data_IF_065401346984
#
_entry.id   IF_065401346984
#
_cell.length_a   1.000
_cell.length_b   1.000
_cell.length_c   1.000
_cell.angle_alpha   90.00
_cell.angle_beta   90.00
_cell.angle_gamma   90.00
#
_symmetry.space_group_name_H-M   'P 1'
#
loop_
_entity.id
_entity.type
_entity.pdbx_description
1 polymer ?
#
# COMPACT_ATOMS: atom_id res chain seq x y z
N UNK A 1 -92.94 8.90 -4.97
CA UNK A 1 -93.00 7.74 -4.93
C UNK A 1 -91.50 8.03 -5.66
N UNK A 2 -90.48 7.27 -5.71
CA UNK A 2 -89.15 7.68 -6.24
C UNK A 2 -88.37 9.10 -5.15
N UNK A 3 -87.44 9.46 -4.97
CA UNK A 3 -86.52 8.64 -5.27
C UNK A 3 -85.22 7.69 -3.76
N UNK A 4 -84.57 6.99 -4.21
CA UNK A 4 -83.31 6.28 -3.46
C UNK A 4 -81.78 7.34 -3.21
N UNK A 5 -81.07 6.70 -2.46
CA UNK A 5 -79.62 6.62 -2.62
C UNK A 5 -79.02 8.13 -2.85
N UNK A 6 -77.26 8.04 -1.52
CA UNK A 6 -76.69 7.02 -1.86
C UNK A 6 -75.71 7.37 -0.87
N UNK A 7 -74.95 6.37 0.19
CA UNK A 7 -74.20 7.19 1.32
C UNK A 7 -72.71 6.77 0.94
N UNK A 8 -72.04 8.22 1.14
CA UNK A 8 -70.50 8.17 0.46
C UNK A 8 -69.57 8.14 1.91
N UNK A 9 -68.71 7.14 1.42
CA UNK A 9 -67.21 6.50 2.20
C UNK A 9 -66.25 7.81 1.80
N UNK A 10 -65.30 8.14 2.37
CA UNK A 10 -64.26 9.13 2.22
C UNK A 10 -63.11 7.92 2.17
N UNK A 11 -62.66 8.42 0.50
CA UNK A 11 -61.47 7.58 0.42
C UNK A 11 -60.10 8.97 0.56
N UNK A 12 -59.26 8.01 1.91
CA UNK A 12 -58.00 8.60 2.24
C UNK A 12 -57.27 7.89 1.05
N UNK A 13 -56.48 9.04 0.05
CA UNK A 13 -55.42 8.04 -1.05
C UNK A 13 -54.33 8.69 -0.07
N UNK A 14 -53.06 7.23 0.00
CA UNK A 14 -52.22 7.69 0.45
C UNK A 14 -51.17 7.61 -0.58
N UNK A 15 -50.44 8.76 -0.87
CA UNK A 15 -49.34 9.11 -1.62
C UNK A 15 -47.78 8.74 -1.38
N UNK A 16 -47.90 7.31 -1.65
CA UNK A 16 -46.22 6.95 -1.57
C UNK A 16 -44.73 7.75 -2.39
N UNK A 17 -44.24 8.63 -2.14
CA UNK A 17 -43.38 9.06 -3.42
C UNK A 17 -42.14 7.95 -3.31
N UNK A 18 -41.78 6.82 -3.88
CA UNK A 18 -40.49 6.94 -4.50
C UNK A 18 -39.72 7.24 -5.34
N UNK A 19 -38.90 7.78 -4.59
CA UNK A 19 -37.53 8.46 -5.05
C UNK A 19 -36.41 7.64 -5.70
N UNK A 20 -36.51 6.93 -6.56
CA UNK A 20 -35.41 6.30 -7.08
C UNK A 20 -34.44 6.70 -7.47
N UNK A 21 -33.68 7.67 -6.94
CA UNK A 21 -32.02 7.91 -7.20
C UNK A 21 -30.97 6.48 -7.66
N UNK A 22 -31.25 5.69 -8.35
CA UNK A 22 -30.11 4.90 -9.10
C UNK A 22 -29.69 5.52 -10.29
N UNK A 23 -28.65 6.51 -9.63
CA UNK A 23 -27.27 6.79 -10.23
C UNK A 23 -25.97 5.93 -10.58
N UNK A 24 -26.43 4.38 -11.01
CA UNK A 24 -25.35 3.83 -11.15
C UNK A 24 -24.35 4.73 -12.07
N UNK A 25 -23.55 5.45 -11.48
CA UNK A 25 -22.32 5.29 -11.86
C UNK A 25 -21.64 4.25 -12.19
N UNK A 26 -21.47 4.14 -13.37
CA UNK A 26 -20.91 3.02 -14.42
C UNK A 26 -18.98 3.64 -14.05
N UNK A 27 -18.57 3.05 -12.72
CA UNK A 27 -17.16 3.06 -13.26
C UNK A 27 -16.17 2.36 -14.22
N UNK A 28 -16.41 3.13 -15.25
CA UNK A 28 -15.10 2.57 -16.45
C UNK A 28 -13.95 2.20 -15.49
N UNK A 29 -13.67 1.29 -15.33
CA UNK A 29 -12.05 1.00 -14.53
C UNK A 29 -11.45 1.06 -15.52
N UNK A 30 -10.68 2.36 -15.53
CA UNK A 30 -9.78 2.60 -16.56
C UNK A 30 -8.63 1.61 -16.30
N UNK A 31 -8.72 0.44 -16.78
CA UNK A 31 -7.46 -0.22 -16.76
C UNK A 31 -6.24 0.22 -17.15
N UNK A 32 -5.31 0.51 -15.87
CA UNK A 32 -3.94 1.13 -16.20
C UNK A 32 -2.92 -0.03 -16.42
N UNK A 33 -1.94 0.30 -17.29
CA UNK A 33 -0.69 -0.60 -17.93
C UNK A 33 0.55 0.15 -16.98
N UNK A 34 1.39 -0.89 -16.22
CA UNK A 34 2.56 -0.25 -16.24
C UNK A 34 3.60 -1.81 -16.21
N UNK A 35 5.15 -1.27 -16.89
CA UNK A 35 5.95 -2.03 -17.10
C UNK A 35 6.85 -2.57 -15.53
N UNK A 36 6.48 -3.81 -15.09
CA UNK A 36 6.48 -3.92 -13.86
C UNK A 36 7.76 -5.29 -13.65
N UNK A 37 8.65 -4.80 -12.89
CA UNK A 37 10.20 -5.30 -12.82
C UNK A 37 10.14 -5.80 -11.80
N UNK A 38 10.49 -7.47 -11.70
CA UNK A 38 10.52 -8.40 -10.56
C UNK A 38 11.77 -7.74 -9.56
N UNK A 39 12.27 -7.77 -8.44
CA UNK A 39 13.46 -7.65 -8.23
C UNK A 39 14.41 -8.82 -7.90
N UNK A 40 15.30 -8.74 -8.28
CA UNK A 40 16.62 -9.72 -8.16
C UNK A 40 17.01 -9.42 -6.59
N UNK A 41 16.97 -8.54 -6.32
CA UNK A 41 17.61 -8.00 -5.12
C UNK A 41 16.62 -7.17 -4.34
N UNK A 42 16.25 -7.36 -3.06
CA UNK A 42 15.23 -6.46 -2.40
C UNK A 42 15.94 -5.27 -2.26
N UNK A 43 15.79 -3.96 -1.94
CA UNK A 43 15.92 -2.67 -1.68
C UNK A 43 14.78 -1.47 -1.19
N UNK A 44 14.04 -1.25 -0.88
CA UNK A 44 12.53 -0.66 -0.47
C UNK A 44 12.91 1.11 -1.35
N UNK A 45 12.81 1.82 -1.81
CA UNK A 45 13.07 3.13 -2.26
C UNK A 45 12.30 3.81 -1.05
N UNK A 46 11.59 4.10 -0.18
CA UNK A 46 10.73 4.17 0.79
C UNK A 46 11.58 3.64 1.97
N UNK A 47 12.23 3.13 2.22
CA UNK A 47 12.60 2.32 3.96
C UNK A 47 11.79 1.37 3.93
N UNK A 48 11.16 0.51 3.51
CA UNK A 48 10.07 -0.49 3.97
C UNK A 48 11.13 -1.92 4.60
N UNK A 49 10.83 -2.34 5.50
CA UNK A 49 11.88 -3.33 6.15
C UNK A 49 11.43 -4.84 4.89
N UNK A 50 12.21 -5.30 4.61
CA UNK A 50 11.74 -6.47 3.85
C UNK A 50 11.80 -7.92 4.97
N UNK A 51 12.50 -7.64 5.92
CA UNK A 51 12.12 -8.67 6.87
C UNK A 51 10.99 -8.49 7.38
N UNK A 52 9.87 -7.89 7.05
CA UNK A 52 8.86 -7.46 7.76
C UNK A 52 7.69 -7.88 6.91
N UNK A 53 7.91 -7.70 5.42
CA UNK A 53 7.02 -8.20 4.84
C UNK A 53 7.15 -9.22 3.93
N UNK A 54 5.98 -9.72 2.50
CA UNK A 54 6.71 -11.05 1.70
C UNK A 54 7.28 -10.28 0.46
N UNK A 55 8.12 -10.19 0.75
CA UNK A 55 9.55 -9.33 -0.47
C UNK A 55 9.06 -10.53 -1.95
N UNK A 56 7.99 -11.99 -2.01
CA UNK A 56 7.47 -11.97 -3.23
C UNK A 56 6.39 -11.36 -3.89
N UNK A 57 6.18 -10.45 -3.00
CA UNK A 57 4.74 -9.52 -3.57
C UNK A 57 5.01 -8.23 -3.37
N UNK A 58 6.51 -7.97 -3.86
CA UNK A 58 7.19 -6.78 -4.13
C UNK A 58 7.40 -6.42 -5.60
N UNK A 59 7.54 -5.58 -6.35
CA UNK A 59 8.20 -5.59 -7.51
C UNK A 59 8.29 -3.97 -7.78
N UNK A 60 9.79 -3.58 -8.58
CA UNK A 60 10.10 -2.35 -8.98
C UNK A 60 9.19 -1.33 -9.94
N UNK A 61 8.25 -0.40 -9.46
CA UNK A 61 7.54 0.50 -10.12
C UNK A 61 8.10 1.62 -11.03
N UNK A 62 7.43 1.79 -11.99
CA UNK A 62 8.38 3.04 -13.11
C UNK A 62 7.15 4.63 -12.22
N UNK A 63 6.42 4.06 -11.00
CA UNK A 63 5.63 5.49 -10.62
C UNK A 63 5.90 5.87 -9.15
N UNK A 64 5.96 7.02 -8.36
CA UNK A 64 6.42 7.26 -7.35
C UNK A 64 5.40 6.44 -5.99
N UNK A 65 6.18 5.60 -5.56
CA UNK A 65 5.45 5.76 -3.69
C UNK A 65 5.12 7.06 -3.41
N UNK A 66 3.29 6.58 -3.12
CA UNK A 66 2.78 7.43 -2.78
C UNK A 66 1.90 7.03 -0.59
N UNK A 67 1.97 8.10 -0.36
CA UNK A 67 1.30 7.61 1.34
C UNK A 67 0.18 6.73 1.32
N UNK A 68 -0.59 7.09 -0.42
CA UNK A 68 -1.64 6.03 -0.68
C UNK A 68 -1.53 4.65 -1.74
N UNK A 69 -2.21 4.19 -1.86
CA UNK A 69 -2.60 3.02 -2.67
C UNK A 69 -1.14 2.61 -2.95
N UNK A 70 -0.70 1.87 -1.98
CA UNK A 70 0.27 0.93 -1.88
C UNK A 70 0.22 -0.06 -1.94
N UNK A 71 -1.22 -0.65 -1.99
CA UNK A 71 -1.72 -1.76 -2.60
C UNK A 71 -2.10 -1.99 -3.47
N UNK A 72 -1.54 -2.75 -5.12
CA UNK A 72 -2.11 -2.89 -6.00
C UNK A 72 -2.23 -4.11 -6.31
N UNK A 73 -3.80 -4.48 -6.70
CA UNK A 73 -3.77 -5.78 -8.03
C UNK A 73 -3.07 -5.81 -9.30
N UNK A 74 -2.28 -6.63 -9.74
CA UNK A 74 -1.89 -7.09 -11.36
C UNK A 74 -2.18 -8.18 -11.63
N UNK A 75 -2.53 -7.56 -12.91
CA UNK A 75 -3.08 -9.20 -13.93
C UNK A 75 -2.24 -8.69 -15.17
N UNK A 76 -1.92 -10.68 -15.71
CA UNK A 76 -1.56 -10.60 -16.63
C UNK A 76 -2.08 -12.24 -17.05
N UNK A 77 -2.25 -12.19 -18.28
CA UNK A 77 -3.01 -13.32 -18.95
C UNK A 77 -3.85 -14.18 -18.06
N UNK A 78 -4.95 -13.41 -17.39
CA UNK A 78 -6.06 -14.24 -16.78
C UNK A 78 -5.48 -14.16 -15.44
N UNK A 79 -4.62 -13.97 -15.14
CA UNK A 79 -4.14 -14.23 -13.79
C UNK A 79 -3.87 -12.98 -12.53
N UNK A 80 -4.36 -13.38 -11.77
CA UNK A 80 -4.16 -11.69 -10.77
C UNK A 80 -3.34 -11.88 -9.50
N UNK A 81 -2.66 -10.85 -8.56
CA UNK A 81 -1.86 -10.85 -8.17
C UNK A 81 -2.14 -9.65 -7.28
N UNK A 82 -2.20 -9.96 -5.69
CA UNK A 82 -1.62 -8.64 -4.98
C UNK A 82 -0.29 -8.33 -4.87
N UNK A 83 0.09 -7.02 -5.06
CA UNK A 83 1.83 -6.59 -4.83
C UNK A 83 1.81 -5.35 -3.89
N UNK A 84 2.86 -5.06 -3.45
CA UNK A 84 2.88 -3.30 -2.08
C UNK A 84 4.43 -3.27 -3.63
N UNK A 85 3.27 -1.41 -3.98
CA UNK A 85 4.26 -0.35 -4.17
C UNK A 85 5.16 0.10 -3.45
N UNK A 86 5.91 -0.33 -3.07
CA UNK A 86 6.93 0.52 -2.26
C UNK A 86 8.31 0.55 -2.46
N UNK A 87 8.43 0.54 -3.74
CA UNK A 87 9.97 0.41 -4.53
C UNK A 87 9.17 1.16 -5.55
N UNK A 88 10.49 1.78 -6.72
CA UNK A 88 10.44 2.25 -7.57
C UNK A 88 11.89 2.27 -7.88
N UNK A 89 11.69 2.01 -9.44
CA UNK A 89 13.29 1.86 -10.44
C UNK A 89 12.58 3.29 -11.02
N UNK A 90 13.67 3.64 -11.38
CA UNK A 90 14.37 4.85 -12.14
C UNK A 90 14.31 3.60 -13.04
N UNK A 91 13.36 3.89 -14.40
CA UNK A 91 13.82 3.28 -15.64
C UNK A 91 15.43 3.26 -16.54
N UNK A 92 15.98 2.03 -16.30
CA UNK A 92 17.44 1.98 -17.35
C UNK A 92 17.09 0.79 -17.63
N UNK A 93 16.43 0.88 -18.95
CA UNK A 93 16.31 -0.28 -20.05
C UNK A 93 15.80 -0.45 -20.78
N UNK A 94 15.94 -0.06 -22.37
CA UNK A 94 15.89 -0.35 -23.70
C UNK A 94 17.03 -0.36 -24.11
N UNK A 95 17.45 -1.08 -24.96
CA UNK A 95 16.80 -2.29 -26.09
C UNK A 95 17.51 -3.36 -26.59
N UNK A 96 16.97 -4.42 -26.51
CA UNK A 96 17.68 -5.53 -27.34
C UNK A 96 16.61 -6.37 -28.31
N UNK A 97 16.66 -5.65 -29.16
CA UNK A 97 16.40 -5.86 -31.03
C UNK A 97 15.46 -6.69 -31.43
N UNK A 98 15.47 -8.15 -30.53
CA UNK A 98 15.78 -9.26 -31.55
C UNK A 98 14.89 -10.12 -30.79
N UNK A 99 14.48 -10.23 -28.89
CA UNK A 99 13.19 -10.86 -28.30
C UNK A 99 13.65 -10.76 -26.78
N UNK A 100 13.16 -9.98 -25.91
CA UNK A 100 13.40 -9.58 -24.55
C UNK A 100 12.94 -9.90 -23.41
N UNK A 101 13.17 -11.19 -23.06
CA UNK A 101 12.62 -11.31 -22.15
C UNK A 101 14.00 -11.86 -20.81
N UNK A 102 14.87 -10.91 -20.71
CA UNK A 102 15.79 -10.72 -19.88
C UNK A 102 16.15 -9.49 -19.94
N UNK A 103 16.00 -8.88 -18.10
CA UNK A 103 16.64 -7.66 -17.39
C UNK A 103 15.40 -6.12 -17.90
N UNK A 104 14.35 -6.69 -18.60
CA UNK A 104 12.93 -5.65 -18.70
C UNK A 104 11.51 -5.79 -18.06
N UNK A 105 11.23 -4.46 -17.75
CA UNK A 105 9.88 -4.51 -17.05
C UNK A 105 8.62 -5.60 -17.72
N UNK A 106 7.74 -5.84 -17.43
CA UNK A 106 6.66 -6.71 -17.91
C UNK A 106 5.80 -6.08 -17.66
N UNK A 107 4.83 -5.85 -18.93
CA UNK A 107 3.71 -4.82 -19.19
C UNK A 107 2.83 -5.41 -18.47
N UNK A 108 1.89 -5.01 -17.14
CA UNK A 108 0.65 -5.74 -16.67
C UNK A 108 -0.23 -4.54 -16.37
N UNK A 109 -1.36 -4.62 -16.35
CA UNK A 109 -2.46 -3.70 -15.98
C UNK A 109 -2.53 -3.95 -14.32
N UNK A 110 -2.51 -3.23 -14.25
CA UNK A 110 -2.85 -2.43 -12.24
C UNK A 110 -3.91 -1.95 -12.01
N UNK A 111 -4.82 -2.01 -10.82
CA UNK A 111 -5.33 -1.18 -9.76
C UNK A 111 -5.35 -0.72 -8.84
N UNK A 112 -4.97 -0.15 -8.76
CA UNK A 112 -4.78 0.40 -6.97
C UNK A 112 -6.21 0.50 -6.31
N UNK A 113 -5.89 -0.76 -5.39
CA UNK A 113 -6.58 -1.38 -4.48
C UNK A 113 -6.76 -0.75 -3.41
N UNK A 114 -7.83 -0.99 -2.62
CA UNK A 114 -7.74 -0.77 -1.08
C UNK A 114 -6.93 -1.34 -0.01
N UNK A 115 -5.97 -1.01 1.06
CA UNK A 115 -5.13 -1.70 1.31
C UNK A 115 -5.20 -2.90 1.80
N UNK A 116 -6.27 -2.80 2.60
CA UNK A 116 -6.86 -4.36 2.89
C UNK A 116 -6.52 -5.81 2.54
N UNK A 117 -6.53 -5.31 1.18
CA UNK A 117 -6.21 -6.36 0.41
C UNK A 117 -5.32 -7.08 0.10
N UNK A 118 -4.33 -6.20 0.59
CA UNK A 118 -2.89 -6.48 1.13
C UNK A 118 -2.75 -6.49 2.68
N UNK A 119 -3.03 -7.03 3.52
CA UNK A 119 -2.95 -6.85 4.90
C UNK A 119 -2.57 -7.81 5.36
N UNK A 120 -2.60 -9.34 4.42
CA UNK A 120 -1.33 -10.31 4.58
C UNK A 120 -0.03 -10.39 4.10
N UNK A 121 0.26 -9.28 3.46
CA UNK A 121 1.67 -8.58 3.11
C UNK A 121 2.30 -7.89 4.20
N UNK A 122 1.50 -7.11 5.16
CA UNK A 122 1.92 -6.25 5.92
C UNK A 122 2.00 -7.09 7.23
N UNK A 123 3.13 -6.77 8.32
CA UNK A 123 3.56 -7.04 9.31
C UNK A 123 2.56 -6.59 10.38
N UNK A 124 2.03 -6.77 10.91
CA UNK A 124 0.70 -6.40 12.35
C UNK A 124 0.01 -5.51 11.15
N UNK A 125 -0.11 -6.10 9.87
CA UNK A 125 -1.37 -5.03 8.81
C UNK A 125 -0.39 -3.72 9.40
N UNK A 126 0.73 -2.91 9.62
CA UNK A 126 1.02 -1.92 8.99
C UNK A 126 2.09 -1.75 8.47
N UNK A 127 2.63 -0.37 7.52
CA UNK A 127 3.89 -0.61 6.85
C UNK A 127 5.16 -0.56 7.81
N UNK A 128 6.25 -1.57 7.92
CA UNK A 128 7.17 -1.49 8.78
C UNK A 128 8.13 -0.85 8.11
N UNK A 129 9.03 0.51 8.73
CA UNK A 129 9.47 1.66 8.15
C UNK A 129 10.61 1.35 9.08
N UNK A 130 11.93 1.31 8.06
CA UNK A 130 13.35 1.74 8.98
C UNK A 130 13.15 3.40 9.53
N UNK A 131 13.50 3.19 10.76
CA UNK A 131 13.71 4.92 11.37
C UNK A 131 14.67 5.29 10.43
N UNK A 132 16.03 4.93 10.48
CA UNK A 132 16.63 5.31 9.45
C UNK A 132 17.00 6.01 8.28
N UNK A 133 15.96 5.17 7.73
CA UNK A 133 16.17 5.58 6.28
C UNK A 133 15.04 5.61 5.54
N UNK A 134 13.70 5.88 6.19
CA UNK A 134 12.55 6.21 5.64
C UNK A 134 11.99 7.74 6.03
N UNK A 135 13.01 8.27 6.62
CA UNK A 135 12.21 9.62 7.29
C UNK A 135 11.91 10.62 6.44
N UNK A 136 12.15 10.99 4.81
CA UNK A 136 11.73 11.60 3.96
C UNK A 136 10.29 11.22 3.82
N UNK A 137 10.09 10.07 3.14
CA UNK A 137 8.57 9.49 3.22
C UNK A 137 8.06 9.57 4.35
N UNK A 138 8.57 9.48 5.74
CA UNK A 138 7.28 9.22 6.65
C UNK A 138 6.95 11.35 7.08
N UNK A 139 7.85 11.94 7.14
CA UNK A 139 7.63 13.48 6.62
C UNK A 139 6.64 13.96 6.13
N UNK A 140 6.88 13.18 4.45
CA UNK A 140 5.98 13.82 3.46
C UNK A 140 4.17 13.28 3.65
N UNK A 141 4.50 11.85 4.23
CA UNK A 141 3.39 11.08 4.18
C UNK A 141 2.44 11.50 5.72
N UNK A 142 3.37 12.36 6.48
CA UNK A 142 2.46 12.92 8.22
C UNK A 142 2.04 13.97 7.75
N UNK A 143 2.54 15.23 6.85
CA UNK A 143 1.92 16.05 5.73
C UNK A 143 0.43 16.05 5.37
N UNK A 144 0.33 14.87 5.55
CA UNK A 144 -1.33 14.09 4.38
C UNK A 144 -1.65 13.67 5.67
N UNK A 145 -2.56 13.69 6.59
CA UNK A 145 -3.13 13.39 7.68
C UNK A 145 -3.73 12.11 7.72
N UNK A 146 -4.96 12.12 6.23
CA UNK A 146 -6.02 11.37 5.74
C UNK A 146 -5.13 10.28 5.02
N UNK A 147 -3.62 10.03 4.85
CA UNK A 147 -3.14 8.79 4.08
C UNK A 147 -3.35 7.94 4.88
N UNK A 148 -3.43 7.14 3.67
CA UNK A 148 -3.20 5.66 4.77
C UNK A 148 -1.69 5.39 5.08
N UNK A 149 -0.67 5.44 5.13
CA UNK A 149 0.57 5.38 5.85
C UNK A 149 0.80 6.20 7.01
N UNK A 150 0.09 7.37 6.81
CA UNK A 150 0.21 8.60 8.03
C UNK A 150 -0.58 8.15 9.17
N UNK A 151 -1.12 7.33 8.81
CA UNK A 151 -2.45 6.32 9.90
C UNK A 151 -2.27 4.81 10.62
N UNK A 152 -0.98 4.13 9.47
CA UNK A 152 -1.10 2.82 9.52
C UNK A 152 0.74 2.96 8.97
N UNK A 153 1.29 3.22 9.63
CA UNK A 153 3.09 3.12 9.70
C UNK A 153 3.86 2.48 11.00
N UNK A 154 4.93 1.97 11.19
CA UNK A 154 5.25 1.45 12.32
C UNK A 154 6.93 1.84 12.08
N UNK A 155 7.78 2.62 12.54
CA UNK A 155 8.93 2.81 12.74
C UNK A 155 9.19 1.71 13.75
N UNK A 156 10.88 1.04 12.84
CA UNK A 156 11.74 0.42 13.82
C UNK A 156 13.47 1.07 13.74
N UNK A 157 13.80 0.24 14.90
CA UNK A 157 16.01 0.59 14.78
C UNK A 157 16.51 0.03 13.99
N UNK A 158 16.22 -0.21 12.76
CA UNK A 158 16.64 -1.42 11.84
C UNK A 158 17.22 -0.29 11.16
N UNK A 159 18.50 -0.34 10.56
CA UNK A 159 19.35 0.54 9.87
C UNK A 159 19.48 0.47 8.22
N UNK A 160 18.92 -0.55 8.11
CA UNK A 160 18.34 -0.78 6.04
C UNK A 160 17.43 -1.48 6.27
N UNK A 161 17.16 -1.37 4.58
CA UNK A 161 15.84 -1.97 4.66
C UNK A 161 15.85 -3.63 3.86
N UNK A 162 17.01 -4.08 4.01
CA UNK A 162 17.23 -5.48 3.79
C UNK A 162 17.20 -6.31 5.18
N UNK A 163 17.10 -5.45 5.96
CA UNK A 163 17.36 -6.01 7.67
C UNK A 163 18.59 -6.07 7.84
N UNK A 164 19.49 -6.30 7.44
CA UNK A 164 21.29 -6.29 8.17
C UNK A 164 21.70 -5.90 8.88
N UNK A 165 21.35 -4.50 9.56
CA UNK A 165 22.18 -4.03 10.83
C UNK A 165 20.82 -3.30 11.40
N UNK A 166 21.29 -3.32 12.81
CA UNK A 166 20.12 -2.50 13.64
C UNK A 166 19.42 -3.21 14.26
N UNK A 167 18.51 -3.34 15.82
CA UNK A 167 17.87 -3.78 16.42
C UNK A 167 15.93 -3.79 16.20
N UNK A 168 16.22 -5.13 15.98
CA UNK A 168 14.50 -5.40 16.13
C UNK A 168 13.46 -5.20 16.89
N UNK A 169 13.67 -3.57 16.99
CA UNK A 169 12.93 -2.85 18.09
C UNK A 169 11.83 -1.48 17.54
N UNK A 170 11.00 -1.62 18.31
CA UNK A 170 9.56 -0.60 17.59
C UNK A 170 10.06 1.01 17.90
N UNK A 171 10.08 1.51 17.34
CA UNK A 171 10.41 3.15 17.17
C UNK A 171 9.19 4.33 17.08
N UNK A 172 9.38 5.34 18.05
CA UNK A 172 8.34 6.10 17.84
C UNK A 172 9.10 7.78 17.60
N UNK A 173 8.13 8.01 16.54
CA UNK A 173 8.99 9.54 16.25
C UNK A 173 8.05 10.27 17.03
N UNK A 174 8.80 11.20 17.76
CA UNK A 174 8.08 12.40 18.60
C UNK A 174 8.67 13.54 17.71
N UNK A 175 7.62 14.55 17.02
CA UNK A 175 8.29 15.30 16.33
C UNK A 175 7.94 16.84 17.00
N UNK A 176 7.83 16.69 18.74
CA UNK A 176 7.79 17.75 19.49
C UNK A 176 8.95 17.75 19.78
N UNK A 177 9.57 17.00 20.20
CA UNK A 177 11.30 16.64 20.64
C UNK A 177 12.38 16.87 19.06
N UNK A 178 12.81 17.97 18.90
CA UNK A 178 14.36 18.22 18.00
C UNK A 178 14.99 17.40 18.31
N UNK A 179 14.91 16.06 18.39
CA UNK A 179 16.04 15.21 18.33
C UNK A 179 15.99 13.74 17.56
N UNK A 180 16.52 13.61 16.65
CA UNK A 180 16.42 12.79 16.11
C UNK A 180 16.72 11.78 16.81
N UNK A 181 16.03 10.36 16.43
CA UNK A 181 15.84 9.33 17.37
C UNK A 181 16.78 8.94 18.52
N UNK A 182 16.63 8.72 19.32
CA UNK A 182 17.56 7.60 20.27
C UNK A 182 17.77 6.99 20.13
N UNK A 183 18.60 6.43 19.07
CA UNK A 183 19.84 5.74 18.58
C UNK A 183 20.43 5.28 20.08
N UNK A 184 20.02 4.57 20.46
CA UNK A 184 20.92 3.58 21.62
C UNK A 184 21.97 3.46 21.17
N UNK A 185 23.46 4.01 21.37
CA UNK A 185 24.51 3.99 20.32
C UNK A 185 25.55 2.53 20.68
N UNK A 186 24.61 1.46 20.62
CA UNK A 186 25.45 0.09 20.69
C UNK A 186 24.72 -0.25 19.11
N UNK A 187 25.88 -0.24 18.28
CA UNK A 187 25.87 -1.52 17.71
C UNK A 187 26.20 -2.47 17.88
N UNK A 188 24.73 -3.61 17.52
CA UNK A 188 24.49 -5.15 17.84
C UNK A 188 24.35 -5.62 17.00
N UNK A 189 25.38 -6.47 16.02
CA UNK A 189 24.81 -7.58 15.25
C UNK A 189 23.77 -8.53 15.72
N UNK A 190 22.83 -8.39 15.29
CA UNK A 190 21.99 -9.32 15.66
C UNK A 190 21.88 -10.56 14.71
N UNK A 191 21.91 -11.71 15.12
CA UNK A 191 21.87 -12.84 14.19
C UNK A 191 20.40 -12.83 13.40
N UNK A 192 20.20 -13.09 12.18
CA UNK A 192 18.68 -13.21 11.58
C UNK A 192 18.22 -14.56 11.70
N UNK A 193 16.92 -15.00 12.50
CA UNK A 193 15.83 -16.10 12.85
C UNK A 193 16.38 -16.50 14.21
N UNK A 194 17.36 -16.08 14.99
CA UNK A 194 17.29 -16.57 16.64
C UNK A 194 17.31 -15.37 17.42
N UNK A 195 17.47 -14.02 16.85
CA UNK A 195 17.90 -12.44 17.98
C UNK A 195 18.68 -12.64 18.49
N UNK A 196 19.75 -13.73 18.58
CA UNK A 196 20.72 -13.49 19.62
C UNK A 196 21.59 -12.78 18.80
N UNK A 197 22.47 -11.99 19.74
CA UNK A 197 23.82 -11.19 19.65
C UNK A 197 25.11 -11.83 19.30
N UNK A 198 25.45 -11.34 17.95
CA UNK A 198 26.69 -11.68 17.58
C UNK A 198 27.58 -11.08 17.69
N UNK A 199 28.61 -11.62 18.23
CA UNK A 199 30.01 -10.59 18.95
C UNK A 199 30.65 -10.07 17.23
N UNK A 200 30.84 -8.54 17.22
CA UNK A 200 32.02 -7.89 16.70
C UNK A 200 33.01 -8.67 16.07
#
# INVERSE_FOLDING_TARGET
MRSASQLWPTFLAYSVSLWISDVYASRLTSRSFAFITPHAEYSSSVGVLGCKVDMNRIAYWPLDVRCDGICVKVSNEGRSLHLLRIDKSGGFGASAIDDPLVGGGIQMSYEIVDTSECRHLLHEGKLPLSAANSMNYVSSCISQPTSWVAQNYQLYNINDPVCKYGVDEKSNLDLTTSNPLQIESRVKNVAYGTGEIVPV
#
